data_IF_489411549745
#
_entry.id   IF_489411549745
#
_cell.length_a   1.000
_cell.length_b   1.000
_cell.length_c   1.000
_cell.angle_alpha   90.00
_cell.angle_beta   90.00
_cell.angle_gamma   90.00
#
_symmetry.space_group_name_H-M   'P 1'
#
loop_
_entity.id
_entity.type
_entity.pdbx_description
1 polymer ?
#
# COMPACT_ATOMS: atom_id res chain seq x y z
N UNK A 1 -15.93 8.01 -12.54
CA UNK A 1 -14.59 7.88 -12.46
C UNK A 1 -13.88 8.19 -13.25
N UNK A 2 -12.41 8.83 -12.77
CA UNK A 2 -11.51 9.07 -13.78
C UNK A 2 -10.19 9.41 -13.10
N UNK A 3 -8.91 8.99 -14.07
CA UNK A 3 -7.90 8.93 -13.29
C UNK A 3 -6.78 9.40 -14.26
N UNK A 4 -5.50 10.10 -13.89
CA UNK A 4 -4.48 10.89 -14.79
C UNK A 4 -3.50 10.46 -14.44
N UNK A 5 -2.40 9.75 -15.11
CA UNK A 5 -0.91 9.51 -14.72
C UNK A 5 -0.42 10.32 -13.80
N UNK A 6 0.54 10.13 -12.43
CA UNK A 6 0.86 10.99 -11.28
C UNK A 6 2.50 10.56 -11.65
N UNK A 7 2.58 8.77 -12.09
CA UNK A 7 4.18 9.16 -12.28
C UNK A 7 4.33 7.83 -13.33
N UNK A 8 5.40 8.33 -14.08
CA UNK A 8 5.74 6.93 -15.15
C UNK A 8 7.54 6.86 -15.21
N UNK A 9 7.57 5.29 -14.73
CA UNK A 9 9.26 5.22 -14.10
C UNK A 9 9.47 5.87 -12.88
N UNK A 10 8.84 6.00 -12.56
CA UNK A 10 9.08 7.08 -11.18
C UNK A 10 9.37 8.45 -10.95
N UNK A 11 9.28 9.04 -12.35
CA UNK A 11 9.29 10.29 -12.95
C UNK A 11 7.90 10.99 -12.63
N UNK A 12 7.57 12.23 -11.57
CA UNK A 12 6.57 13.06 -11.58
C UNK A 12 6.19 13.66 -12.85
N UNK A 13 5.04 13.29 -13.88
CA UNK A 13 4.79 13.81 -15.02
C UNK A 13 4.66 15.12 -14.93
N UNK A 14 4.25 15.85 -14.10
CA UNK A 14 4.62 17.06 -13.17
C UNK A 14 5.80 17.90 -13.33
N UNK A 15 6.91 17.45 -12.94
CA UNK A 15 8.10 17.82 -12.32
C UNK A 15 8.38 18.92 -13.77
N UNK A 16 8.19 18.67 -14.82
CA UNK A 16 8.80 19.50 -15.73
C UNK A 16 10.22 18.65 -16.56
N UNK A 17 10.69 17.59 -15.88
CA UNK A 17 11.77 16.88 -16.37
C UNK A 17 10.91 15.92 -17.71
N UNK A 18 11.93 15.34 -18.76
CA UNK A 18 11.66 15.00 -19.46
C UNK A 18 10.99 13.35 -19.29
N UNK A 19 9.84 12.63 -19.88
CA UNK A 19 9.58 11.69 -19.17
C UNK A 19 9.75 11.10 -20.53
N UNK A 20 10.92 10.00 -21.07
CA UNK A 20 10.94 9.08 -21.82
C UNK A 20 10.48 7.80 -22.00
N UNK A 21 9.28 7.60 -23.29
CA UNK A 21 9.01 6.41 -23.32
C UNK A 21 9.92 4.85 -23.13
N UNK A 22 9.42 3.96 -23.19
CA UNK A 22 10.39 2.61 -22.87
C UNK A 22 10.54 2.20 -24.37
N UNK A 23 11.66 2.13 -24.70
CA UNK A 23 11.23 2.09 -26.48
C UNK A 23 12.14 0.02 -25.78
N UNK A 24 11.50 -0.74 -26.47
CA UNK A 24 11.62 -2.37 -25.89
C UNK A 24 10.47 -3.36 -25.74
N UNK A 25 10.50 -4.56 -25.69
CA UNK A 25 9.62 -5.22 -25.56
C UNK A 25 9.55 -6.21 -23.97
N UNK A 26 9.15 -6.95 -23.54
CA UNK A 26 9.17 -8.00 -22.94
C UNK A 26 10.49 -8.61 -22.41
N UNK A 27 11.21 -8.57 -21.18
CA UNK A 27 12.69 -8.61 -21.61
C UNK A 27 13.45 -7.16 -21.04
N UNK A 28 13.26 -6.63 -21.30
CA UNK A 28 13.90 -5.15 -21.44
C UNK A 28 14.04 -4.48 -19.71
N UNK A 29 15.19 -4.16 -19.62
CA UNK A 29 16.13 -4.07 -18.49
C UNK A 29 15.92 -2.37 -18.12
N UNK A 30 15.15 -1.55 -17.46
CA UNK A 30 15.11 -0.38 -17.03
C UNK A 30 15.27 -0.09 -15.28
N UNK A 31 16.02 0.03 -14.78
CA UNK A 31 16.55 1.14 -13.58
C UNK A 31 15.06 0.96 -13.29
N UNK A 32 14.66 0.24 -11.43
CA UNK A 32 13.66 1.05 -11.17
C UNK A 32 14.14 2.13 -9.84
N UNK A 33 13.65 3.05 -9.88
CA UNK A 33 14.44 4.03 -8.37
C UNK A 33 13.93 3.93 -7.52
N UNK A 34 13.10 2.78 -6.86
CA UNK A 34 12.31 2.22 -5.90
C UNK A 34 12.89 0.77 -5.03
N UNK A 35 13.76 0.40 -6.04
CA UNK A 35 14.33 -1.23 -5.52
C UNK A 35 15.74 -1.04 -6.16
N UNK A 36 16.30 -2.10 -6.06
CA UNK A 36 17.59 -2.67 -6.92
C UNK A 36 16.91 -3.44 -7.71
N UNK A 37 17.67 -3.20 -8.73
CA UNK A 37 17.27 -3.74 -9.83
C UNK A 37 16.25 -2.87 -11.13
N UNK A 38 15.93 -4.06 -11.84
CA UNK A 38 15.15 -2.73 -12.89
C UNK A 38 13.32 -3.25 -12.45
N UNK A 39 13.15 -2.14 -13.41
CA UNK A 39 10.99 -1.95 -13.12
C UNK A 39 10.25 -2.88 -13.67
N UNK A 40 10.03 -4.10 -12.79
CA UNK A 40 8.93 -5.26 -13.09
C UNK A 40 7.98 -5.02 -13.97
N UNK A 41 7.41 -4.21 -14.30
CA UNK A 41 6.42 -3.65 -15.17
C UNK A 41 7.11 -4.10 -16.72
N UNK A 42 8.15 -3.29 -16.70
CA UNK A 42 8.50 -3.30 -18.18
C UNK A 42 9.35 -4.55 -18.71
N UNK A 43 9.69 -4.99 -17.51
CA UNK A 43 10.54 -6.56 -17.47
C UNK A 43 9.55 -7.84 -18.16
N UNK A 44 8.07 -7.05 -17.55
CA UNK A 44 6.69 -8.08 -17.92
C UNK A 44 6.28 -7.16 -19.30
N UNK A 45 7.03 -6.22 -19.96
CA UNK A 45 6.00 -5.55 -21.24
C UNK A 45 4.90 -5.13 -20.56
N UNK A 46 4.46 -4.85 -19.55
CA UNK A 46 3.76 -3.73 -19.14
C UNK A 46 4.07 -2.41 -19.14
N UNK A 47 2.89 -1.52 -18.93
CA UNK A 47 2.96 -0.05 -19.19
C UNK A 47 3.95 0.41 -17.49
N UNK A 48 4.62 0.91 -17.70
CA UNK A 48 5.20 1.03 -16.21
C UNK A 48 4.93 2.38 -15.65
N UNK A 49 3.45 2.78 -15.72
CA UNK A 49 2.88 3.66 -14.64
C UNK A 49 3.06 3.76 -13.16
N UNK A 50 3.60 4.41 -12.50
CA UNK A 50 4.16 3.79 -10.55
C UNK A 50 2.83 4.17 -10.03
N UNK A 51 1.96 5.51 -10.33
CA UNK A 51 0.93 6.18 -9.59
C UNK A 51 0.01 6.72 -10.28
N UNK A 52 -1.33 7.02 -10.25
CA UNK A 52 -2.25 7.63 -11.04
C UNK A 52 -3.06 8.53 -9.79
N UNK A 53 -3.38 10.21 -10.42
CA UNK A 53 -4.03 10.68 -9.43
C UNK A 53 -5.76 10.47 -9.77
N UNK A 54 -6.42 10.27 -8.98
CA UNK A 54 -8.35 9.98 -9.06
C UNK A 54 -8.81 11.53 -9.48
N UNK A 55 -10.31 11.44 -9.58
CA UNK A 55 -10.86 12.66 -9.77
C UNK A 55 -11.01 13.70 -8.92
N UNK A 56 -10.51 13.39 -7.38
CA UNK A 56 -10.76 14.55 -6.67
C UNK A 56 -9.50 14.99 -6.24
N UNK A 57 -8.06 14.00 -7.06
CA UNK A 57 -6.84 14.60 -6.96
C UNK A 57 -5.62 14.11 -6.36
N UNK A 58 -6.46 12.85 -5.37
CA UNK A 58 -5.75 12.15 -4.49
C UNK A 58 -4.58 10.83 -5.30
N UNK A 59 -3.88 11.22 -4.82
CA UNK A 59 -2.86 9.74 -5.46
C UNK A 59 -2.72 8.57 -4.87
N UNK A 60 -2.81 7.70 -6.15
CA UNK A 60 -2.88 6.06 -6.00
C UNK A 60 -2.17 5.31 -6.65
N UNK A 61 -1.48 4.65 -5.61
CA UNK A 61 0.18 4.03 -5.68
C UNK A 61 -0.58 2.89 -6.45
N UNK A 62 0.15 2.15 -8.05
CA UNK A 62 -0.51 1.35 -8.60
C UNK A 62 0.94 0.73 -8.77
N UNK A 63 2.15 0.52 -7.93
CA UNK A 63 3.08 0.04 -8.18
C UNK A 63 3.31 -0.34 -6.66
N UNK A 64 3.84 -1.82 -6.56
CA UNK A 64 4.05 -2.81 -5.08
C UNK A 64 5.62 -1.80 -4.98
N UNK A 65 6.80 -1.73 -6.36
CA UNK A 65 7.85 -1.16 -5.45
C UNK A 65 7.70 0.21 -5.44
N UNK A 66 6.52 1.27 -6.22
CA UNK A 66 7.13 2.18 -5.30
C UNK A 66 5.76 2.62 -4.18
N UNK A 67 5.73 1.40 -3.42
CA UNK A 67 5.06 1.44 -1.92
C UNK A 67 6.56 1.10 -1.17
N UNK A 68 7.72 0.66 -1.27
CA UNK A 68 9.07 -0.04 -1.02
C UNK A 68 8.44 -1.64 -0.53
N UNK A 69 7.80 -2.28 -1.88
CA UNK A 69 8.21 -4.01 -1.62
C UNK A 69 9.54 -4.17 -1.52
N UNK A 70 9.69 -5.70 -1.50
CA UNK A 70 10.60 -6.51 -0.82
C UNK A 70 12.18 -6.75 -1.87
N UNK A 71 10.98 -7.22 -3.16
CA UNK A 71 11.66 -7.31 -4.28
C UNK A 71 12.86 -6.37 -4.71
N UNK A 72 14.33 -7.22 -5.23
CA UNK A 72 14.73 -8.56 -5.20
C UNK A 72 14.89 -8.65 -3.34
N UNK A 73 14.63 -9.93 -2.98
CA UNK A 73 15.23 -9.83 -1.59
C UNK A 73 16.50 -10.38 -1.05
N UNK A 74 17.56 -10.62 -2.01
CA UNK A 74 18.45 -10.83 -1.58
C UNK A 74 19.66 -9.50 -1.69
N UNK A 75 18.95 -8.69 -2.66
CA UNK A 75 19.53 -7.23 -2.62
C UNK A 75 19.62 -6.13 -1.42
N UNK A 76 20.64 -5.16 -1.81
CA UNK A 76 20.78 -4.00 -0.55
C UNK A 76 19.42 -3.52 -0.48
N UNK A 77 18.79 -3.00 0.37
CA UNK A 77 18.27 -1.94 0.60
C UNK A 77 18.37 -0.81 -0.49
N UNK A 78 17.73 0.28 -0.96
CA UNK A 78 17.64 1.26 -1.74
C UNK A 78 17.98 2.48 -0.75
N UNK A 79 18.18 3.84 -0.89
CA UNK A 79 18.20 4.96 0.15
C UNK A 79 16.67 4.98 0.18
N UNK A 80 15.75 5.16 -0.77
CA UNK A 80 14.25 5.12 -0.80
C UNK A 80 13.66 4.68 0.46
N UNK A 81 14.35 3.07 -0.05
CA UNK A 81 13.02 1.57 0.60
C UNK A 81 14.11 2.21 2.51
N UNK A 82 15.36 2.92 2.27
CA UNK A 82 15.56 2.57 4.02
C UNK A 82 14.64 3.69 4.71
N UNK A 83 14.58 5.37 3.77
CA UNK A 83 13.66 6.03 4.01
C UNK A 83 12.39 5.83 4.34
N UNK A 84 11.70 4.57 4.09
CA UNK A 84 10.65 4.32 3.98
C UNK A 84 10.58 3.78 5.40
N UNK A 85 11.17 2.70 5.73
CA UNK A 85 11.61 1.56 6.85
C UNK A 85 11.54 2.95 7.61
N UNK A 86 12.67 3.78 8.08
CA UNK A 86 12.88 4.35 9.05
C UNK A 86 12.09 5.41 9.36
N UNK A 87 11.14 5.77 8.54
CA UNK A 87 9.98 6.66 8.85
C UNK A 87 9.07 6.11 9.65
N UNK A 88 8.62 5.00 9.11
CA UNK A 88 7.75 4.03 9.56
C UNK A 88 7.95 3.77 11.30
N UNK A 89 9.60 3.26 11.10
CA UNK A 89 10.15 2.89 12.77
C UNK A 89 9.75 4.20 13.66
N UNK A 90 10.39 5.43 13.10
CA UNK A 90 10.26 6.76 13.98
C UNK A 90 8.70 6.98 14.47
N UNK A 91 7.76 6.39 13.30
CA UNK A 91 6.57 6.76 13.71
C UNK A 91 5.67 6.13 14.60
N UNK A 92 6.51 4.60 14.75
CA UNK A 92 6.23 3.25 15.65
C UNK A 92 6.86 3.31 17.05
N UNK A 93 8.38 3.57 16.82
CA UNK A 93 9.17 3.71 18.38
C UNK A 93 9.59 5.14 18.91
N UNK A 94 9.50 5.51 18.03
CA UNK A 94 9.45 7.16 18.53
C UNK A 94 10.51 8.25 17.32
N UNK A 95 10.47 9.52 17.41
CA UNK A 95 10.85 10.51 16.28
C UNK A 95 12.19 10.25 16.54
N UNK A 96 13.25 9.55 17.80
CA UNK A 96 15.01 9.53 17.77
C UNK A 96 15.38 8.09 17.46
N UNK A 97 14.32 7.59 16.44
CA UNK A 97 15.33 6.41 15.85
C UNK A 97 16.03 6.67 14.65
N UNK A 98 17.23 5.71 15.22
CA UNK A 98 18.23 5.81 14.05
C UNK A 98 18.36 4.51 12.85
N UNK A 99 18.86 4.28 11.91
CA UNK A 99 18.87 3.58 10.56
C UNK A 99 19.67 2.92 11.52
N UNK A 100 20.46 2.66 12.20
CA UNK A 100 20.93 1.35 13.16
C UNK A 100 20.51 0.71 14.44
N UNK A 101 19.55 1.22 14.63
CA UNK A 101 18.31 1.13 15.73
C UNK A 101 17.65 0.02 15.26
N UNK A 102 17.72 -0.19 13.71
CA UNK A 102 16.29 -0.83 13.11
C UNK A 102 17.06 -2.13 12.65
N UNK A 103 16.96 -3.35 12.72
CA UNK A 103 17.00 -4.60 11.54
C UNK A 103 15.70 -4.78 11.04
N UNK A 104 15.93 -5.38 9.49
CA UNK A 104 14.79 -6.11 8.96
C UNK A 104 14.89 -7.25 8.49
N UNK A 105 13.89 -7.95 8.13
CA UNK A 105 13.93 -9.08 7.18
C UNK A 105 12.73 -9.32 6.31
N UNK A 106 13.32 -9.13 5.18
CA UNK A 106 12.21 -9.54 4.20
C UNK A 106 11.47 -10.75 4.07
N UNK A 107 10.13 -11.15 3.21
CA UNK A 107 9.44 -12.19 2.52
C UNK A 107 9.76 -13.59 4.05
N UNK A 108 9.41 -12.77 5.06
CA UNK A 108 9.41 -14.13 6.04
C UNK A 108 7.91 -14.93 6.36
N UNK A 109 8.40 -16.20 6.35
CA UNK A 109 7.45 -17.03 6.22
C UNK A 109 6.42 -17.14 7.47
N UNK A 110 5.17 -16.81 7.19
CA UNK A 110 4.14 -16.60 8.50
C UNK A 110 3.82 -18.34 7.90
N UNK A 111 3.91 -19.20 9.03
CA UNK A 111 3.29 -20.22 8.96
C UNK A 111 1.60 -20.31 9.84
N UNK A 112 1.08 -20.90 9.37
CA UNK A 112 -0.48 -21.15 9.53
C UNK A 112 -0.74 -22.62 9.07
N UNK A 113 -1.29 -23.49 10.20
CA UNK A 113 -1.50 -24.87 10.06
C UNK A 113 -2.35 -24.75 8.92
N UNK A 114 -2.33 -26.48 8.20
CA UNK A 114 -2.93 -26.62 6.87
C UNK A 114 -2.69 -25.90 5.99
N UNK A 115 -1.59 -25.04 5.99
CA UNK A 115 -1.99 -23.85 4.82
C UNK A 115 -0.21 -23.82 4.35
N UNK A 116 -0.80 -23.65 3.20
CA UNK A 116 1.25 -23.26 2.32
C UNK A 116 1.26 -21.97 2.76
N UNK A 117 2.80 -21.58 3.36
CA UNK A 117 3.72 -20.32 4.21
C UNK A 117 3.19 -19.37 3.71
N UNK A 118 2.25 -18.34 4.16
CA UNK A 118 2.33 -16.94 3.23
C UNK A 118 3.50 -16.77 3.41
N UNK A 119 3.89 -14.61 3.48
CA UNK A 119 5.21 -14.41 3.89
C UNK A 119 4.44 -12.78 3.98
N UNK A 120 5.20 -12.87 4.94
CA UNK A 120 5.14 -10.95 5.50
C UNK A 120 6.13 -10.06 4.66
N UNK A 121 5.96 -9.05 4.32
CA UNK A 121 6.91 -8.45 3.69
C UNK A 121 7.73 -8.00 4.30
N UNK A 122 7.71 -7.55 5.81
CA UNK A 122 9.05 -7.21 6.42
C UNK A 122 8.99 -7.77 7.76
N UNK A 123 9.67 -7.99 8.59
CA UNK A 123 10.15 -8.52 9.88
C UNK A 123 10.83 -7.27 10.46
N UNK A 124 10.33 -6.19 10.89
CA UNK A 124 11.65 -4.91 11.57
C UNK A 124 11.34 -5.58 13.27
N UNK A 125 12.70 -5.41 13.60
CA UNK A 125 12.84 -5.97 14.77
C UNK A 125 14.04 -4.34 15.48
N UNK A 126 13.54 -3.82 16.89
CA UNK A 126 14.10 -2.98 17.81
C UNK A 126 15.35 -3.78 17.67
N UNK A 127 17.11 -3.01 17.40
CA UNK A 127 18.19 -3.76 18.22
C UNK A 127 18.01 -3.96 19.95
N UNK A 128 19.00 -4.89 20.55
CA UNK A 128 19.15 -5.15 21.64
C UNK A 128 19.54 -3.48 22.38
N UNK A 129 20.59 -2.70 21.53
CA UNK A 129 21.07 -1.57 22.85
C UNK A 129 19.22 -0.30 22.65
N UNK A 130 19.03 -0.19 21.49
CA UNK A 130 17.65 0.45 21.17
C UNK A 130 16.97 0.03 22.51
N UNK A 131 16.60 -1.30 22.12
CA UNK A 131 15.28 -1.86 23.27
C UNK A 131 15.80 -1.43 24.38
N UNK A 132 16.78 -1.89 24.99
CA UNK A 132 17.43 -1.67 26.63
C UNK A 132 16.86 -0.05 27.62
N UNK A 133 16.72 0.69 26.35
CA UNK A 133 16.17 2.09 26.73
C UNK A 133 14.93 2.50 27.09
N UNK A 134 14.00 1.24 26.14
CA UNK A 134 12.65 1.74 26.27
C UNK A 134 12.25 1.60 27.54
N UNK A 135 11.59 2.50 28.63
CA UNK A 135 11.07 2.64 29.68
C UNK A 135 9.63 2.50 29.61
N UNK A 136 8.83 2.00 28.54
CA UNK A 136 7.43 1.91 28.51
C UNK A 136 7.07 1.19 27.70
N UNK A 137 7.84 -0.11 27.14
CA UNK A 137 7.28 -1.59 27.06
C UNK A 137 7.15 -1.37 25.93
N UNK A 138 7.02 0.17 24.72
CA UNK A 138 6.31 0.18 23.65
C UNK A 138 6.84 0.24 22.37
N UNK A 139 8.35 -0.27 22.42
CA UNK A 139 9.54 -0.79 21.73
C UNK A 139 9.22 -2.37 21.22
N UNK A 140 9.24 -3.14 20.39
CA UNK A 140 8.90 -4.64 19.98
C UNK A 140 9.48 -4.98 18.74
N UNK A 141 8.62 -6.09 18.46
CA UNK A 141 9.22 -6.56 16.76
C UNK A 141 7.81 -6.63 15.99
N UNK A 142 7.73 -6.36 15.20
CA UNK A 142 6.60 -5.92 14.21
C UNK A 142 7.01 -6.73 12.96
N UNK A 143 5.58 -7.56 12.52
CA UNK A 143 5.37 -7.23 11.31
C UNK A 143 4.89 -6.55 10.20
N UNK A 144 5.54 -6.30 9.09
CA UNK A 144 5.04 -5.16 8.71
C UNK A 144 4.67 -5.30 6.99
N UNK A 145 3.22 -5.01 6.92
CA UNK A 145 2.84 -5.64 5.52
C UNK A 145 2.68 -4.02 4.96
N UNK A 146 3.18 -3.99 3.32
CA UNK A 146 3.05 -2.71 2.70
C UNK A 146 2.12 -2.63 1.43
N UNK A 147 0.75 -2.06 1.58
CA UNK A 147 0.02 -2.04 0.30
C UNK A 147 -0.82 -1.23 0.17
N UNK A 148 0.00 -1.04 -1.33
CA UNK A 148 -0.73 -0.22 -2.13
C UNK A 148 -2.24 0.35 -2.57
N UNK A 149 -2.46 0.85 -3.34
CA UNK A 149 -3.95 0.89 -3.76
C UNK A 149 -4.41 0.14 -5.04
N UNK A 150 -3.32 -0.93 -5.30
CA UNK A 150 -3.58 -1.57 -6.42
C UNK A 150 -4.08 -1.85 -7.75
N UNK A 151 -4.38 -2.35 -8.47
CA UNK A 151 -5.45 -2.18 -9.82
C UNK A 151 -6.29 -0.96 -10.12
N UNK A 152 -6.89 -0.49 -11.21
CA UNK A 152 -7.40 0.27 -11.15
C UNK A 152 -8.59 -0.16 -12.03
N UNK A 153 -9.69 0.40 -12.66
CA UNK A 153 -10.83 -0.42 -12.91
C UNK A 153 -10.67 -0.30 -14.64
N UNK A 154 -11.27 -1.07 -15.51
CA UNK A 154 -10.87 -0.89 -16.63
C UNK A 154 -8.84 -0.66 -17.60
N UNK A 155 -8.09 -1.40 -16.66
CA UNK A 155 -6.83 -1.13 -17.18
C UNK A 155 -6.35 -0.98 -18.23
N UNK A 156 -7.03 -1.34 -19.40
CA UNK A 156 -6.86 -1.56 -20.52
C UNK A 156 -6.79 -0.50 -21.07
N UNK A 157 -7.92 0.80 -20.96
CA UNK A 157 -7.96 2.52 -21.41
C UNK A 157 -6.85 2.78 -20.73
N UNK A 158 -6.10 3.21 -19.53
CA UNK A 158 -4.92 3.45 -19.31
C UNK A 158 -4.24 2.79 -19.75
N UNK A 159 -3.92 1.68 -20.05
CA UNK A 159 -2.80 0.95 -20.60
C UNK A 159 -2.57 2.19 -22.54
N UNK A 160 -4.05 1.71 -23.11
CA UNK A 160 -4.35 1.91 -24.66
C UNK A 160 -3.69 3.82 -24.38
N UNK A 161 -4.08 4.63 -23.58
CA UNK A 161 -3.68 6.06 -23.36
C UNK A 161 -1.87 6.05 -23.26
N UNK A 162 -1.54 5.22 -22.17
CA UNK A 162 0.00 5.24 -22.28
C UNK A 162 0.24 4.60 -23.62
N UNK A 163 -0.07 3.74 -24.37
CA UNK A 163 0.62 3.46 -25.67
C UNK A 163 0.73 4.50 -26.83
N UNK A 164 -1.13 4.98 -26.72
CA UNK A 164 -0.85 6.24 -27.82
C UNK A 164 0.22 7.16 -27.52
N UNK A 165 0.27 7.79 -26.16
CA UNK A 165 1.18 8.47 -25.66
C UNK A 165 3.04 8.27 -26.35
N UNK A 166 3.23 6.78 -26.65
CA UNK A 166 5.08 6.59 -26.31
C UNK A 166 4.67 6.60 -28.00
N UNK A 167 4.07 6.33 -28.83
CA UNK A 167 4.34 6.31 -30.07
C UNK A 167 4.05 8.00 -30.74
N UNK A 168 3.59 9.41 -30.00
CA UNK A 168 3.95 10.75 -30.55
C UNK A 168 4.69 10.80 -30.81
N UNK A 169 5.47 11.34 -31.74
CA UNK A 169 6.46 12.48 -31.99
C UNK A 169 7.20 12.90 -30.94
N UNK A 170 6.46 13.64 -30.27
CA UNK A 170 6.99 14.71 -29.27
C UNK A 170 6.86 14.10 -28.13
N UNK A 171 6.69 12.45 -27.53
CA UNK A 171 6.36 11.81 -26.27
C UNK A 171 7.95 11.94 -25.66
N UNK A 172 8.58 12.71 -25.67
CA UNK A 172 10.00 12.45 -25.42
C UNK A 172 10.11 14.06 -24.63
N UNK A 173 9.23 14.89 -25.58
CA UNK A 173 9.91 16.27 -24.83
C UNK A 173 8.51 16.81 -24.33
N UNK A 174 7.17 15.69 -24.38
CA UNK A 174 5.19 16.58 -23.92
C UNK A 174 5.38 15.21 -23.41
N UNK A 175 4.60 15.18 -22.08
CA UNK A 175 3.49 14.41 -21.54
C UNK A 175 1.90 14.76 -21.82
N UNK A 176 2.21 15.59 -22.99
CA UNK A 176 0.18 16.15 -23.17
C UNK A 176 -1.13 15.15 -22.93
N UNK A 177 -0.47 13.87 -23.62
CA UNK A 177 -1.68 12.87 -23.70
C UNK A 177 -1.44 12.20 -22.84
N UNK A 178 0.05 11.55 -21.70
CA UNK A 178 0.09 10.81 -20.86
C UNK A 178 -0.88 11.38 -19.69
N UNK A 179 -0.83 12.93 -19.26
CA UNK A 179 -1.58 13.75 -17.98
C UNK A 179 -3.13 13.83 -18.58
N UNK A 180 -3.54 13.36 -19.80
CA UNK A 180 -5.06 13.59 -19.90
C UNK A 180 -5.78 12.78 -19.14
N UNK A 181 -7.27 13.08 -18.64
CA UNK A 181 -8.40 12.48 -17.42
C UNK A 181 -8.16 11.22 -18.63
N UNK A 182 -8.25 10.00 -17.64
CA UNK A 182 -8.70 9.14 -18.55
C UNK A 182 -10.37 8.52 -17.54
N UNK A 183 -11.83 9.06 -18.14
CA UNK A 183 -12.79 9.08 -18.03
C UNK A 183 -13.70 7.65 -17.20
N UNK A 184 -13.04 6.57 -17.76
CA UNK A 184 -13.75 5.29 -17.77
C UNK A 184 -13.13 4.49 -16.97
N UNK A 185 -12.11 5.03 -16.20
CA UNK A 185 -11.13 4.34 -15.27
C UNK A 185 -10.96 4.92 -13.46
N UNK A 186 -11.29 4.33 -12.51
CA UNK A 186 -11.25 4.46 -11.22
C UNK A 186 -10.18 3.85 -10.35
N UNK A 187 -10.17 4.16 -9.38
CA UNK A 187 -9.75 3.31 -8.42
C UNK A 187 -10.23 2.17 -7.96
N UNK A 188 -9.87 0.88 -7.04
CA UNK A 188 -10.93 -0.14 -6.93
C UNK A 188 -10.32 0.07 -5.40
N UNK A 189 -10.77 0.22 -4.02
CA UNK A 189 -10.54 0.49 -3.04
C UNK A 189 -10.73 -1.25 -2.24
N UNK A 190 -12.05 -1.50 -2.33
CA UNK A 190 -12.58 -2.80 -2.29
C UNK A 190 -11.79 -3.91 -2.47
N UNK A 191 -11.54 -3.57 -3.73
CA UNK A 191 -10.28 -5.61 -3.89
C UNK A 191 -9.15 -5.23 -3.50
N UNK A 192 -8.72 -3.98 -3.40
CA UNK A 192 -7.45 -3.93 -2.72
C UNK A 192 -7.74 -4.22 -0.96
N UNK A 193 -9.05 -3.98 -0.66
CA UNK A 193 -9.22 -4.39 0.58
C UNK A 193 -9.39 -5.62 1.29
N UNK A 194 -10.09 -5.96 -0.02
CA UNK A 194 -10.33 -8.08 0.25
C UNK A 194 -9.87 -8.78 0.30
N UNK A 195 -8.09 -8.33 -0.52
CA UNK A 195 -7.21 -8.72 -0.69
C UNK A 195 -6.13 -8.87 0.63
N UNK A 196 -6.48 -7.68 1.95
CA UNK A 196 -5.79 -7.47 3.03
C UNK A 196 -6.54 -8.00 4.14
N UNK A 197 -8.06 -8.10 3.87
CA UNK A 197 -8.95 -8.71 4.84
C UNK A 197 -8.04 -10.01 5.61
N UNK A 198 -7.96 -10.74 4.71
CA UNK A 198 -7.09 -12.38 4.80
C UNK A 198 -5.50 -12.21 5.30
N UNK A 199 -4.91 -11.20 5.24
CA UNK A 199 -3.61 -10.65 5.98
C UNK A 199 -3.83 -10.61 7.07
N UNK A 200 -4.64 -9.52 7.43
CA UNK A 200 -4.84 -9.05 8.43
C UNK A 200 -5.21 -10.32 9.69
N UNK A 201 -6.26 -11.25 9.28
CA UNK A 201 -6.75 -12.44 9.96
C UNK A 201 -5.68 -13.28 10.97
N UNK A 202 -4.83 -13.82 9.76
CA UNK A 202 -3.82 -14.85 9.48
C UNK A 202 -2.17 -14.20 10.14
N UNK A 203 -1.87 -12.79 9.49
CA UNK A 203 -0.72 -12.61 9.46
C UNK A 203 -0.68 -11.76 11.46
N UNK A 204 -1.76 -10.94 11.41
CA UNK A 204 -2.12 -10.71 12.96
C UNK A 204 -2.17 -11.06 13.66
N UNK A 205 -2.65 -12.36 14.01
CA UNK A 205 -3.00 -13.52 14.97
C UNK A 205 -1.42 -14.07 15.16
N UNK A 206 -0.97 -14.30 13.92
CA UNK A 206 0.98 -15.25 13.97
C UNK A 206 1.69 -14.09 14.57
N UNK A 207 1.32 -12.50 14.20
CA UNK A 207 2.71 -11.68 15.09
C UNK A 207 1.76 -11.63 16.32
N UNK A 208 0.77 -11.07 16.84
CA UNK A 208 0.60 -11.12 18.04
C UNK A 208 0.78 -12.06 19.26
N UNK A 209 0.52 -13.34 18.43
CA UNK A 209 0.82 -14.77 19.45
C UNK A 209 2.35 -15.31 19.39
N UNK A 210 2.88 -14.29 18.74
CA UNK A 210 4.72 -14.53 18.66
C UNK A 210 4.69 -13.82 19.48
N UNK A 211 4.38 -12.74 20.61
CA UNK A 211 4.94 -11.24 20.79
C UNK A 211 5.18 -9.64 20.11
N UNK A 212 5.15 -10.05 18.92
CA UNK A 212 5.02 -8.94 17.99
C UNK A 212 4.15 -8.36 17.59
N UNK A 213 3.89 -7.10 17.09
CA UNK A 213 2.66 -6.35 16.80
C UNK A 213 2.37 -6.00 15.01
N UNK A 214 1.54 -6.21 14.75
CA UNK A 214 0.94 -5.65 13.10
C UNK A 214 1.03 -4.64 12.50
N UNK A 215 1.50 -4.44 11.36
CA UNK A 215 1.59 -2.87 11.38
C UNK A 215 1.34 -2.74 9.70
N UNK A 216 0.61 -1.80 8.97
CA UNK A 216 -0.10 -1.73 7.81
C UNK A 216 0.44 -0.70 7.29
N UNK A 217 1.36 -0.46 6.66
CA UNK A 217 1.87 0.66 6.02
C UNK A 217 1.14 0.66 4.41
N UNK A 218 -0.09 1.78 4.13
CA UNK A 218 -0.93 1.67 3.41
C UNK A 218 -1.00 3.34 2.90
N UNK A 219 -1.62 3.16 1.35
CA UNK A 219 -1.88 4.86 0.78
C UNK A 219 -2.71 5.74 1.19
N UNK A 220 -2.72 6.48 1.73
CA UNK A 220 -4.47 7.52 2.53
C UNK A 220 -5.86 6.92 1.74
N UNK A 221 -5.68 6.99 0.64
CA UNK A 221 -6.87 6.40 -0.26
C UNK A 221 -7.54 5.36 0.75
N UNK A 222 -6.78 4.12 0.70
CA UNK A 222 -6.71 2.86 1.09
C UNK A 222 -7.14 3.06 2.65
N UNK A 223 -6.24 3.80 3.15
CA UNK A 223 -6.73 3.75 4.53
C UNK A 223 -8.05 4.32 4.76
N UNK A 224 -8.20 6.03 4.18
CA UNK A 224 -9.63 6.45 4.37
C UNK A 224 -11.11 5.56 4.21
N UNK A 225 -10.98 4.76 3.18
CA UNK A 225 -11.69 3.19 2.99
C UNK A 225 -11.88 2.63 4.12
N UNK A 226 -10.59 2.59 4.69
CA UNK A 226 -10.76 1.31 5.69
C UNK A 226 -11.22 1.83 6.98
N UNK A 227 -10.66 3.34 7.37
CA UNK A 227 -11.69 4.01 8.49
C UNK A 227 -13.04 4.29 8.46
N UNK A 228 -13.69 4.34 7.14
CA UNK A 228 -14.95 4.69 7.08
C UNK A 228 -15.66 3.21 6.86
N UNK A 229 -14.99 2.27 6.86
CA UNK A 229 -15.90 0.74 6.85
C UNK A 229 -15.80 0.90 8.77
N UNK A 230 -14.87 1.40 9.14
CA UNK A 230 -14.30 0.92 11.01
C UNK A 230 -15.24 1.82 12.03
N UNK A 231 -16.10 3.15 11.05
CA UNK A 231 -16.65 4.50 11.67
C UNK A 231 -17.37 4.08 12.55
N UNK A 232 -17.98 3.02 12.68
CA UNK A 232 -19.44 2.40 13.57
C UNK A 232 -18.53 2.27 14.89
N UNK A 233 -17.23 2.00 15.30
CA UNK A 233 -16.55 1.36 16.20
C UNK A 233 -15.23 2.23 16.58
N UNK A 234 -15.55 2.82 17.76
CA UNK A 234 -15.25 3.67 18.19
C UNK A 234 -13.83 2.77 19.04
N UNK A 235 -12.66 3.32 18.00
CA UNK A 235 -11.16 2.54 18.46
C UNK A 235 -10.30 3.62 19.23
N UNK A 236 -9.93 3.56 20.19
CA UNK A 236 -9.07 4.25 21.56
C UNK A 236 -7.85 3.96 20.49
N UNK A 237 -7.47 5.58 20.87
CA UNK A 237 -5.30 5.57 20.33
C UNK A 237 -4.86 4.65 21.45
N UNK A 238 -3.97 3.84 21.40
CA UNK A 238 -3.07 3.15 21.93
C UNK A 238 -1.73 3.76 21.73
N UNK A 239 -1.81 4.43 21.07
CA UNK A 239 0.24 4.96 21.08
C UNK A 239 1.07 5.21 21.65
N UNK A 240 0.18 5.49 22.98
CA UNK A 240 1.14 5.91 24.65
C UNK A 240 0.87 4.81 25.48
N UNK A 241 0.61 3.39 25.00
CA UNK A 241 -0.31 2.26 25.56
C UNK A 241 0.54 0.71 25.13
N UNK A 242 -0.06 -0.58 25.05
CA UNK A 242 0.53 -1.26 24.84
C UNK A 242 -0.55 -1.50 23.47
N UNK A 243 -0.50 -1.19 22.49
CA UNK A 243 -0.91 -1.22 20.72
C UNK A 243 -0.29 -2.85 20.92
N UNK A 244 -1.14 -3.41 19.98
CA UNK A 244 -0.79 -4.45 18.94
C UNK A 244 -1.05 -4.74 17.37
N UNK A 245 -1.83 -3.21 16.99
CA UNK A 245 -2.13 -3.11 15.27
C UNK A 245 -1.38 -1.62 15.04
N UNK A 246 -1.32 -1.46 14.23
CA UNK A 246 -0.96 0.35 13.24
C UNK A 246 -1.74 0.25 12.44
N UNK A 247 -2.43 1.12 12.24
CA UNK A 247 -2.46 1.58 10.23
C UNK A 247 -1.78 2.44 10.23
N UNK A 248 -1.23 3.01 9.26
CA UNK A 248 0.27 3.81 8.91
C UNK A 248 0.06 4.26 7.31
N UNK A 249 -0.80 5.67 7.21
CA UNK A 249 -1.20 5.92 6.11
C UNK A 249 0.23 6.43 5.29
N UNK A 250 0.67 6.36 3.89
CA UNK A 250 1.84 7.23 2.87
C UNK A 250 0.79 8.00 2.19
N UNK A 251 1.02 9.83 2.27
CA UNK A 251 0.65 10.33 1.39
C UNK A 251 1.60 11.16 0.59
N UNK A 252 0.78 11.70 -0.64
CA UNK A 252 1.81 12.75 -1.23
C UNK A 252 2.41 13.72 -0.01
N UNK A 253 3.23 14.44 -0.60
CA UNK A 253 4.18 15.08 0.59
C UNK A 253 4.09 16.72 -0.50
N UNK A 254 2.88 17.60 -0.68
CA UNK A 254 3.13 18.89 -1.73
C UNK A 254 4.39 19.81 -1.65
N UNK A 255 4.85 19.84 -0.24
CA UNK A 255 6.00 20.46 0.63
C UNK A 255 7.23 20.23 -0.06
N UNK A 256 7.37 18.87 -0.20
CA UNK A 256 9.17 18.26 -0.01
C UNK A 256 9.47 18.14 1.21
N UNK A 257 8.71 18.54 2.27
CA UNK A 257 9.67 18.59 3.63
C UNK A 257 10.94 17.54 4.06
N UNK A 258 11.49 17.95 5.26
CA UNK A 258 12.68 17.05 5.80
C UNK A 258 11.83 15.52 6.28
N UNK A 259 10.81 14.88 6.50
CA UNK A 259 9.81 14.14 6.36
C UNK A 259 9.75 13.49 4.79
N UNK A 260 9.93 13.82 3.85
CA UNK A 260 9.95 13.07 2.90
C UNK A 260 10.73 12.00 2.34
N UNK A 261 10.22 10.80 1.52
CA UNK A 261 11.22 9.88 1.30
C UNK A 261 11.89 10.39 -0.03
N UNK A 262 13.13 10.02 0.29
CA UNK A 262 14.42 10.38 -0.62
C UNK A 262 14.17 10.08 -2.00
N UNK A 263 13.81 11.04 -2.71
CA UNK A 263 13.47 10.56 -4.14
C UNK A 263 14.27 12.11 -5.15
N UNK A 264 14.82 11.62 -6.26
CA UNK A 264 14.98 12.91 -7.04
C UNK A 264 14.13 13.29 -7.79
N UNK A 265 13.23 12.84 -8.73
CA UNK A 265 11.87 13.30 -9.83
C UNK A 265 10.89 12.67 -9.72
N UNK A 266 10.69 11.94 -8.33
CA UNK A 266 9.47 11.26 -8.35
C UNK A 266 8.54 12.15 -7.37
N UNK A 267 7.39 12.00 -7.51
CA UNK A 267 5.89 12.45 -6.91
C UNK A 267 6.57 12.30 -5.25
N UNK A 268 6.77 13.17 -4.16
CA UNK A 268 7.34 13.09 -2.72
C UNK A 268 6.59 12.36 -2.05
N UNK A 269 6.50 11.54 -1.09
CA UNK A 269 5.63 10.93 -0.31
C UNK A 269 6.14 11.00 1.05
N UNK A 270 5.41 11.30 2.20
CA UNK A 270 5.46 10.79 4.00
C UNK A 270 4.76 9.86 4.27
N UNK A 271 4.95 10.05 5.79
CA UNK A 271 4.34 9.50 6.48
C UNK A 271 2.95 10.28 6.88
N UNK A 272 1.26 10.05 6.23
CA UNK A 272 0.42 11.17 7.10
C UNK A 272 0.28 11.07 8.38
N UNK A 273 0.60 12.03 9.32
CA UNK A 273 0.58 11.73 10.96
C UNK A 273 -0.61 12.10 11.28
N UNK A 274 -1.60 12.25 10.44
CA UNK A 274 -3.07 12.93 10.97
C UNK A 274 -4.02 11.27 10.05
N UNK A 275 -3.18 10.32 9.31
CA UNK A 275 -3.86 9.16 9.30
C UNK A 275 -3.15 8.26 9.91
N UNK A 276 -3.20 7.93 11.10
CA UNK A 276 -2.67 7.11 11.97
C UNK A 276 -3.36 6.40 12.91
N UNK A 277 -3.45 4.57 13.36
CA UNK A 277 -4.39 4.01 14.18
C UNK A 277 -3.33 3.25 14.88
N UNK A 278 -3.67 3.34 16.26
CA UNK A 278 -2.57 2.46 16.78
C UNK A 278 -3.98 2.25 17.99
N UNK A 279 -4.33 0.67 17.70
CA UNK A 279 -5.18 -0.10 18.33
C UNK A 279 -4.70 -1.30 18.62
N UNK A 280 -5.74 -1.98 20.01
CA UNK A 280 -5.39 -3.59 19.72
C UNK A 280 -5.71 -4.46 18.35
N UNK A 281 -4.97 -5.57 18.33
CA UNK A 281 -5.41 -6.14 16.95
C UNK A 281 -6.76 -7.08 17.16
N UNK A 282 -7.25 -7.19 18.33
CA UNK A 282 -8.78 -8.05 18.64
C UNK A 282 -9.75 -7.10 18.16
N UNK A 283 -9.78 -6.03 18.95
CA UNK A 283 -10.60 -4.88 18.76
C UNK A 283 -10.78 -4.70 17.46
N UNK A 284 -9.84 -4.58 16.69
CA UNK A 284 -9.72 -4.19 15.23
C UNK A 284 -10.52 -5.37 14.25
N UNK A 285 -10.26 -6.82 14.76
CA UNK A 285 -11.13 -7.69 14.16
C UNK A 285 -12.12 -7.76 14.20
N UNK A 286 -12.84 -7.07 15.46
CA UNK A 286 -13.99 -7.24 16.20
C UNK A 286 -14.51 -5.88 15.19
N UNK A 287 -14.03 -4.90 15.18
CA UNK A 287 -14.47 -4.02 14.20
C UNK A 287 -14.69 -4.22 12.59
N UNK A 288 -13.57 -5.51 12.13
CA UNK A 288 -14.06 -5.63 11.10
C UNK A 288 -15.38 -6.70 11.01
N UNK A 289 -15.83 -7.24 12.10
CA UNK A 289 -17.07 -9.04 11.65
C UNK A 289 -18.22 -8.11 11.92
N UNK A 290 -17.88 -6.67 12.61
CA UNK A 290 -19.17 -5.91 12.89
C UNK A 290 -19.74 -4.53 12.02
N UNK A 291 -18.98 -4.83 10.76
CA UNK A 291 -19.46 -4.06 9.43
C UNK A 291 -21.12 -4.97 9.17
N UNK A 292 -20.86 -6.09 9.24
CA UNK A 292 -22.29 -6.91 8.84
C UNK A 292 -23.17 -6.75 10.18
N UNK A 293 -24.43 -5.73 9.59
CA UNK A 293 -25.46 -5.42 10.30
C UNK A 293 -26.53 -7.24 10.15
N UNK A 294 -27.51 -7.25 11.43
CA UNK A 294 -28.73 -8.25 11.08
C UNK A 294 -29.21 -7.57 9.73
N UNK A 295 -29.90 -8.75 8.39
CA UNK A 295 -30.66 -8.18 7.82
C UNK A 295 -32.07 -9.34 7.56
N UNK A 296 -32.46 -9.31 8.13
CA UNK A 296 -33.46 -10.51 8.13
C UNK A 296 -34.31 -10.75 6.95
N UNK A 297 -34.00 -9.11 6.26
CA UNK A 297 -34.93 -9.43 5.05
C UNK A 297 -34.56 -9.67 3.74
N UNK A 298 -32.77 -10.24 3.85
CA UNK A 298 -31.83 -10.64 2.78
C UNK A 298 -32.69 -12.26 2.85
N UNK A 299 -33.64 -12.93 4.00
CA UNK A 299 -33.86 -14.45 3.90
C UNK A 299 -35.09 -14.20 3.42
N UNK A 300 -35.71 -13.06 2.92
CA UNK A 300 -37.47 -12.86 2.29
C UNK A 300 -37.79 -12.54 1.36
N UNK A 301 -38.56 -12.68 0.76
CA UNK A 301 -38.94 -12.46 -0.80
C UNK A 301 -39.15 -13.17 -1.52
N UNK A 302 -39.24 -13.08 -2.61
CA UNK A 302 -38.68 -13.73 -4.09
C UNK A 302 -37.55 -14.35 -4.49
N UNK A 303 -37.16 -15.89 -4.42
CA UNK A 303 -36.39 -16.64 -4.78
C UNK A 303 -36.70 -17.62 -5.79
N UNK A 304 -35.90 -17.70 -6.54
CA UNK A 304 -35.73 -18.26 -7.75
C UNK A 304 -35.31 -19.84 -7.48
N UNK A 305 -35.95 -20.75 -7.40
CA UNK A 305 -35.87 -22.38 -7.06
C UNK A 305 -35.06 -22.71 -8.58
N UNK A 306 -33.95 -23.87 -7.85
CA UNK A 306 -33.33 -24.40 -9.08
C UNK A 306 -33.89 -25.25 -10.15
N UNK A 307 -34.96 -25.43 -9.85
CA UNK A 307 -36.04 -26.22 -10.97
C UNK A 307 -36.74 -24.52 -11.98
N UNK A 308 -36.73 -23.89 -11.82
CA UNK A 308 -37.13 -22.90 -12.23
C UNK A 308 -38.12 -21.68 -11.83
N UNK A 309 -38.88 -22.17 -11.06
CA UNK A 309 -40.26 -21.26 -10.62
C UNK A 309 -39.47 -20.30 -9.87
N UNK A 310 -40.34 -19.70 -9.74
CA UNK A 310 -39.86 -18.13 -8.28
C UNK A 310 -40.79 -19.08 -7.42
N UNK A 311 -40.64 -18.97 -6.19
CA UNK A 311 -41.42 -18.61 -4.31
C UNK A 311 -40.89 -17.40 -3.72
N UNK A 312 -41.82 -17.61 -2.98
CA UNK A 312 -42.00 -16.17 -1.97
C UNK A 312 -41.36 -17.74 -1.01
N UNK A 313 -40.78 -16.94 -0.01
CA UNK A 313 -40.38 -16.82 1.43
C UNK A 313 -40.52 -15.87 2.20
N UNK A 314 -40.82 -16.67 3.67
CA UNK A 314 -41.03 -15.54 4.58
C UNK A 314 -40.08 -15.30 5.85
#
# INVERSE_FOLDING_TARGET
MTVTVAEYLGIDVKSGKSVQPVSGGKGTQVPCPFRAGSCSKVSKGNKPVCSVRDGSGELWIVCEHRLCATSPKDAPLTEYQSDVLISIARTLWGPSVEKTDVAVRREVPVKTEGRSDSRADYVMVPTSDFRSKDKTNTVGPVVLEMQGGGETSQTGALTAQVGKWEVEPSAATEVGTLIKPVTSVGTIEANAWRRQQEQFLYKGNVAVNSFGRLVFAVGSKLYDYLMNNLASTAMQDLRGANWTLALVAISEDDQKSDGSFSTTDSVPLKIDENRLLFTSYPKFVQALINQGGSDPEMFRGSFLRLDGPTITVG
#
